data_IF_340931577513
#
_entry.id   IF_340931577513
#
_cell.length_a   1.000
_cell.length_b   1.000
_cell.length_c   1.000
_cell.angle_alpha   90.00
_cell.angle_beta   90.00
_cell.angle_gamma   90.00
#
_symmetry.space_group_name_H-M   'P 1'
#
loop_
_entity.id
_entity.type
_entity.pdbx_description
1 polymer ?
#
# COMPACT_ATOMS: atom_id res chain seq x y z
N UNK A 1 30.23 -10.68 -10.37
CA UNK A 1 29.46 -10.69 -11.65
C UNK A 1 28.02 -10.50 -11.51
N UNK A 2 27.15 -9.66 -11.82
CA UNK A 2 25.72 -9.74 -11.53
C UNK A 2 25.35 -10.88 -12.16
N UNK A 3 24.37 -11.84 -11.24
CA UNK A 3 23.78 -12.91 -12.30
C UNK A 3 23.20 -12.29 -13.64
N UNK A 4 23.22 -13.40 -14.26
CA UNK A 4 23.04 -13.23 -15.66
C UNK A 4 21.41 -13.87 -15.97
N UNK A 5 20.86 -14.40 -14.97
CA UNK A 5 19.90 -15.05 -14.78
C UNK A 5 18.43 -14.31 -14.08
N UNK A 6 17.57 -13.81 -14.74
CA UNK A 6 16.41 -13.36 -15.07
C UNK A 6 15.79 -13.92 -13.22
N UNK A 7 14.90 -13.38 -12.33
CA UNK A 7 14.68 -14.01 -11.18
C UNK A 7 13.37 -13.28 -10.91
N UNK A 8 12.48 -14.33 -10.24
CA UNK A 8 11.38 -13.41 -9.84
C UNK A 8 9.50 -14.53 -9.85
N UNK A 9 9.23 -13.62 -9.61
CA UNK A 9 7.64 -14.14 -9.83
C UNK A 9 7.24 -14.28 -10.91
N UNK A 10 7.12 -13.54 -11.86
CA UNK A 10 7.26 -13.52 -13.07
C UNK A 10 7.95 -14.45 -14.44
N UNK A 11 9.08 -14.30 -13.99
CA UNK A 11 9.85 -15.57 -14.62
C UNK A 11 9.51 -16.90 -14.45
N UNK A 12 9.14 -17.19 -13.03
CA UNK A 12 8.64 -18.81 -12.70
C UNK A 12 7.44 -18.85 -13.70
N UNK A 13 6.62 -18.17 -13.59
CA UNK A 13 5.56 -18.28 -14.50
C UNK A 13 5.50 -18.44 -16.12
N UNK A 14 6.44 -17.92 -16.85
CA UNK A 14 7.03 -17.35 -17.92
C UNK A 14 7.69 -19.10 -18.05
N UNK A 15 8.84 -19.33 -17.38
CA UNK A 15 9.17 -20.79 -17.14
C UNK A 15 8.45 -21.79 -16.93
N UNK A 16 7.32 -21.69 -16.64
CA UNK A 16 6.12 -23.03 -16.01
C UNK A 16 5.73 -23.10 -17.69
N UNK A 17 5.30 -21.75 -18.33
CA UNK A 17 4.78 -21.60 -19.83
C UNK A 17 5.77 -22.91 -20.54
N UNK A 18 6.90 -22.57 -20.70
CA UNK A 18 7.92 -23.19 -21.21
C UNK A 18 7.96 -24.94 -20.90
N UNK A 19 8.26 -24.94 -19.56
CA UNK A 19 7.93 -26.62 -19.42
C UNK A 19 6.68 -26.91 -19.64
N UNK A 20 5.01 -26.14 -19.90
CA UNK A 20 3.95 -26.75 -20.03
C UNK A 20 4.35 -27.22 -21.70
N UNK A 21 5.06 -26.21 -22.61
CA UNK A 21 4.85 -26.09 -24.02
C UNK A 21 6.03 -27.89 -24.85
N UNK A 22 6.66 -27.95 -23.77
CA UNK A 22 7.60 -28.85 -23.69
C UNK A 22 6.97 -29.98 -23.51
N UNK A 23 6.08 -30.48 -22.49
CA UNK A 23 5.76 -31.81 -22.02
C UNK A 23 4.34 -31.85 -22.81
N UNK A 24 3.45 -30.91 -23.30
CA UNK A 24 2.78 -31.13 -24.27
C UNK A 24 2.85 -31.68 -25.96
N UNK A 25 4.56 -30.82 -26.24
CA UNK A 25 5.06 -31.81 -27.57
C UNK A 25 5.14 -33.24 -27.34
N UNK A 26 5.64 -33.74 -26.24
CA UNK A 26 6.11 -35.08 -25.96
C UNK A 26 4.80 -35.98 -26.32
N UNK A 27 3.53 -35.59 -26.33
CA UNK A 27 2.45 -36.44 -27.01
C UNK A 27 1.78 -37.23 -25.71
N UNK A 28 1.28 -38.37 -26.02
CA UNK A 28 0.64 -39.44 -25.66
C UNK A 28 2.00 -40.48 -24.88
N UNK A 29 3.35 -39.49 -24.62
CA UNK A 29 4.58 -40.25 -24.22
C UNK A 29 4.72 -39.90 -22.65
N UNK A 30 3.70 -38.62 -22.67
CA UNK A 30 4.01 -37.69 -21.20
C UNK A 30 2.55 -38.00 -20.90
N UNK A 31 2.12 -38.75 -19.92
CA UNK A 31 0.93 -39.25 -19.42
C UNK A 31 0.93 -39.80 -17.62
N UNK A 32 1.33 -39.12 -17.04
CA UNK A 32 1.41 -38.88 -15.74
C UNK A 32 -0.12 -39.29 -15.05
N UNK A 33 -0.08 -40.44 -14.23
CA UNK A 33 -1.26 -40.99 -13.25
C UNK A 33 -1.77 -40.08 -12.42
N UNK A 34 -0.72 -39.15 -11.62
CA UNK A 34 -0.99 -38.10 -11.39
C UNK A 34 -1.55 -37.12 -12.02
N UNK A 35 -2.95 -36.95 -11.49
CA UNK A 35 -3.84 -35.54 -12.13
C UNK A 35 -3.24 -34.62 -12.00
N UNK A 36 -2.63 -34.01 -10.79
CA UNK A 36 -2.06 -32.53 -10.96
C UNK A 36 -1.27 -32.22 -12.08
N UNK A 37 -0.35 -33.26 -12.39
CA UNK A 37 1.03 -33.25 -13.58
C UNK A 37 0.44 -33.52 -15.00
N UNK A 38 -1.08 -33.46 -15.44
CA UNK A 38 -1.14 -33.85 -16.19
C UNK A 38 -1.74 -32.29 -16.98
N UNK A 39 -1.02 -31.97 -18.80
CA UNK A 39 -0.83 -30.94 -19.12
C UNK A 39 -2.41 -30.05 -18.92
N UNK A 40 -3.68 -30.04 -18.72
CA UNK A 40 -4.87 -29.23 -18.40
C UNK A 40 -4.72 -28.92 -17.04
N UNK A 41 -4.35 -29.63 -16.03
CA UNK A 41 -4.34 -29.29 -14.67
C UNK A 41 -2.61 -28.03 -14.28
N UNK A 42 -1.70 -28.60 -15.71
CA UNK A 42 -0.86 -27.54 -15.39
C UNK A 42 -1.03 -25.84 -16.09
N UNK A 43 -2.04 -26.22 -17.18
CA UNK A 43 -2.55 -25.01 -17.76
C UNK A 43 -3.29 -23.94 -16.90
N UNK A 44 -4.12 -24.69 -15.99
CA UNK A 44 -5.04 -24.25 -15.12
C UNK A 44 -4.26 -23.30 -13.90
N UNK A 45 -3.14 -23.94 -13.57
CA UNK A 45 -2.12 -23.30 -12.51
C UNK A 45 -1.31 -22.15 -13.13
N UNK A 46 -1.03 -22.51 -14.42
CA UNK A 46 -0.13 -21.24 -15.16
C UNK A 46 -1.17 -19.86 -14.67
N UNK A 47 -2.28 -20.16 -15.64
CA UNK A 47 -3.51 -19.09 -15.22
C UNK A 47 -3.99 -18.85 -14.37
N UNK A 48 -4.18 -19.24 -13.97
CA UNK A 48 -4.20 -18.92 -12.00
C UNK A 48 -2.87 -17.84 -11.60
N UNK A 49 -1.85 -18.30 -11.65
CA UNK A 49 -1.01 -17.67 -11.34
C UNK A 49 -0.40 -16.52 -12.08
N UNK A 50 -0.87 -16.52 -13.29
CA UNK A 50 -0.90 -14.88 -14.28
C UNK A 50 -1.77 -13.90 -13.66
N UNK A 51 -2.77 -14.50 -13.53
CA UNK A 51 -4.31 -13.72 -12.72
C UNK A 51 -3.99 -13.27 -11.70
N UNK A 52 -3.21 -14.23 -10.77
CA UNK A 52 -2.87 -13.55 -9.39
C UNK A 52 -1.29 -12.53 -9.34
N UNK A 53 -0.58 -12.62 -10.32
CA UNK A 53 0.34 -11.68 -10.73
C UNK A 53 -0.46 -10.25 -11.24
N UNK A 54 -1.46 -10.44 -12.06
CA UNK A 54 -2.02 -9.45 -12.62
C UNK A 54 -2.89 -8.57 -11.54
N UNK A 55 -3.59 -9.15 -10.77
CA UNK A 55 -4.47 -8.84 -9.47
C UNK A 55 -3.46 -7.78 -8.61
N UNK A 56 -1.98 -8.59 -8.05
CA UNK A 56 -1.21 -7.55 -7.21
C UNK A 56 -0.67 -6.27 -8.09
N UNK A 57 -0.28 -6.23 -9.35
CA UNK A 57 -0.13 -5.13 -10.07
C UNK A 57 -1.71 -4.26 -10.20
N UNK A 58 -2.64 -4.81 -10.46
CA UNK A 58 -4.09 -3.35 -10.24
C UNK A 58 -3.86 -3.20 -8.91
N UNK A 59 -4.06 -3.84 -7.61
CA UNK A 59 -4.03 -3.85 -6.44
C UNK A 59 -2.94 -2.38 -5.47
N UNK A 60 -1.53 -2.74 -6.56
CA UNK A 60 -0.79 -1.48 -6.71
C UNK A 60 -0.72 -0.96 -6.80
N UNK A 61 -1.25 -0.18 -7.88
CA UNK A 61 -2.11 1.04 -8.73
C UNK A 61 -2.81 1.75 -7.90
N UNK A 62 -3.95 0.37 -7.22
CA UNK A 62 -5.05 1.31 -6.81
C UNK A 62 -4.19 2.18 -5.10
N UNK A 63 -3.50 1.55 -4.75
CA UNK A 63 -2.88 1.59 -3.54
C UNK A 63 -2.35 3.33 -3.60
N UNK A 64 -1.57 3.42 -4.67
CA UNK A 64 -0.53 4.67 -5.43
C UNK A 64 -1.90 5.77 -5.74
N UNK A 65 -2.77 5.36 -6.11
CA UNK A 65 -3.86 6.50 -6.24
C UNK A 65 -4.46 6.68 -5.13
N UNK A 66 -5.06 6.22 -4.20
CA UNK A 66 -5.44 6.40 -2.67
C UNK A 66 -4.25 6.97 -1.93
N UNK A 67 -3.27 6.91 -2.12
CA UNK A 67 -2.24 7.85 -1.86
C UNK A 67 -1.96 9.07 -2.33
N UNK A 68 -1.88 9.14 -3.23
CA UNK A 68 -1.95 10.29 -4.38
C UNK A 68 -3.44 11.19 -3.98
N UNK A 69 -4.46 10.59 -3.99
CA UNK A 69 -5.67 11.39 -3.33
C UNK A 69 -5.47 11.77 -2.31
N UNK A 70 -5.29 11.29 -0.87
CA UNK A 70 -5.46 11.64 0.43
C UNK A 70 -3.96 12.93 0.13
N UNK A 71 -3.10 12.65 -0.01
CA UNK A 71 -2.30 14.07 -0.75
C UNK A 71 -2.91 15.47 -1.08
N UNK A 72 -3.44 14.92 -2.25
CA UNK A 72 -4.30 16.11 -2.82
C UNK A 72 -5.47 16.82 -1.76
N UNK A 73 -6.34 15.50 -1.11
CA UNK A 73 -6.85 16.10 -0.25
C UNK A 73 -6.72 17.15 0.75
N UNK A 74 -5.03 16.33 1.54
CA UNK A 74 -5.06 17.21 2.22
C UNK A 74 -3.88 18.39 2.11
N UNK A 75 -3.60 18.77 0.81
CA UNK A 75 -2.86 20.19 0.42
C UNK A 75 -2.90 21.17 0.96
N UNK A 76 -4.41 21.67 1.06
CA UNK A 76 -4.53 22.66 0.84
C UNK A 76 -5.21 22.74 2.42
N UNK A 77 -5.12 22.51 3.16
CA UNK A 77 -5.63 22.05 4.48
C UNK A 77 -5.07 23.17 5.62
N UNK A 78 -3.89 23.69 5.77
CA UNK A 78 -3.18 24.32 6.38
C UNK A 78 -3.47 25.82 5.95
N UNK A 79 -3.63 25.68 4.79
CA UNK A 79 -4.09 27.53 4.22
C UNK A 79 -5.57 27.56 4.73
N UNK A 80 -6.50 26.98 4.85
CA UNK A 80 -7.86 26.55 5.34
C UNK A 80 -7.85 26.61 6.61
N UNK A 81 -7.15 26.12 7.36
CA UNK A 81 -7.17 26.66 8.86
C UNK A 81 -6.83 27.70 9.14
N UNK A 82 -6.10 28.25 8.32
CA UNK A 82 -5.55 29.48 8.92
C UNK A 82 -6.72 30.90 8.53
N UNK A 83 -7.54 30.47 6.97
CA UNK A 83 -8.41 31.20 7.10
C UNK A 83 -9.50 31.13 7.86
N UNK A 84 -9.96 30.25 8.61
CA UNK A 84 -11.56 29.71 8.99
C UNK A 84 -10.89 30.56 10.58
N UNK A 85 -9.48 30.55 11.30
CA UNK A 85 -9.04 31.34 12.49
C UNK A 85 -9.49 32.69 12.30
N UNK A 86 -8.70 32.97 10.64
CA UNK A 86 -9.18 34.70 10.72
C UNK A 86 -10.79 35.12 10.43
N UNK A 87 -11.38 34.28 9.66
CA UNK A 87 -13.08 34.75 9.88
C UNK A 87 -13.32 34.43 11.44
N UNK A 88 -13.06 33.90 11.91
CA UNK A 88 -13.36 33.75 13.61
C UNK A 88 -12.77 35.06 14.06
N UNK A 89 -11.88 35.61 14.02
CA UNK A 89 -11.51 37.04 14.63
C UNK A 89 -12.06 37.75 13.98
N UNK A 90 -12.84 38.24 13.05
CA UNK A 90 -14.11 39.33 12.75
C UNK A 90 -14.77 38.85 13.19
N UNK A 91 -15.56 38.10 13.59
CA UNK A 91 -17.02 37.97 14.79
C UNK A 91 -16.92 38.43 16.25
N UNK A 92 -17.95 38.14 16.67
CA UNK A 92 -18.09 38.49 17.89
C UNK A 92 -17.88 37.55 18.66
N UNK A 93 -16.86 36.98 18.62
CA UNK A 93 -16.38 35.67 19.28
C UNK A 93 -15.38 35.84 20.97
N UNK A 94 -15.68 35.39 21.76
CA UNK A 94 -14.80 35.51 22.62
C UNK A 94 -13.00 35.76 22.59
N UNK A 95 -12.41 36.05 22.89
CA UNK A 95 -11.21 35.84 22.97
C UNK A 95 -10.37 34.09 23.55
N UNK A 96 -11.01 33.92 24.22
CA UNK A 96 -10.57 32.07 24.62
C UNK A 96 -11.04 31.59 23.38
N UNK A 97 -12.25 31.70 22.81
CA UNK A 97 -12.66 30.64 21.97
C UNK A 97 -11.76 30.83 20.75
N UNK A 98 -11.38 32.52 20.22
CA UNK A 98 -10.06 32.68 19.32
C UNK A 98 -8.98 31.83 19.84
N UNK A 99 -8.91 31.90 21.12
CA UNK A 99 -6.78 31.55 21.09
C UNK A 99 -7.28 29.80 21.33
N UNK A 100 -8.10 29.89 21.38
CA UNK A 100 -8.63 27.86 21.47
C UNK A 100 -8.11 27.41 19.43
N UNK A 101 -9.09 28.31 19.11
CA UNK A 101 -9.00 28.00 17.57
C UNK A 101 -7.18 28.79 16.70
N UNK A 102 -6.93 29.25 17.36
CA UNK A 102 -5.91 29.67 17.32
C UNK A 102 -4.41 28.07 18.05
N UNK A 103 -4.99 28.00 18.63
CA UNK A 103 -4.04 26.65 19.49
C UNK A 103 -4.01 24.98 18.10
N UNK A 104 -5.39 25.05 17.73
CA UNK A 104 -5.47 24.38 16.41
C UNK A 104 -4.89 24.06 15.34
N UNK A 105 -4.68 25.59 15.10
CA UNK A 105 -4.50 25.69 13.51
C UNK A 105 -2.78 26.05 14.00
N UNK A 106 -2.37 26.20 14.75
CA UNK A 106 -0.64 26.39 15.54
C UNK A 106 -0.36 24.92 15.17
N UNK A 107 -0.94 23.94 15.97
CA UNK A 107 -1.28 22.29 15.39
C UNK A 107 -0.72 21.71 14.23
N UNK A 108 -1.95 22.23 13.40
CA UNK A 108 -1.99 21.56 12.37
C UNK A 108 -0.48 22.39 11.71
N UNK A 109 -0.53 23.56 11.15
CA UNK A 109 1.10 24.48 10.80
C UNK A 109 2.04 23.81 11.54
N UNK A 110 2.35 22.65 12.69
CA UNK A 110 3.41 22.26 13.21
C UNK A 110 4.30 22.98 13.64
N UNK A 111 3.49 24.30 14.01
CA UNK A 111 4.59 25.39 15.05
C UNK A 111 4.43 24.95 16.27
N UNK A 112 5.86 25.54 17.23
CA UNK A 112 5.50 24.97 18.87
C UNK A 112 4.47 26.63 19.33
N UNK A 113 4.10 26.19 20.16
CA UNK A 113 3.38 27.17 21.34
C UNK A 113 4.50 28.12 21.78
N UNK A 114 5.57 27.55 22.46
CA UNK A 114 6.56 28.55 22.84
C UNK A 114 7.85 28.54 21.80
N UNK A 115 8.53 29.44 21.88
CA UNK A 115 10.15 29.45 21.69
C UNK A 115 11.05 29.02 22.38
N UNK A 116 11.65 27.50 22.48
CA UNK A 116 12.76 26.82 23.27
C UNK A 116 13.54 28.32 23.80
N UNK A 117 13.70 28.70 25.46
CA UNK A 117 14.61 29.46 25.82
C UNK A 117 16.14 28.94 26.12
N UNK A 118 17.08 29.24 25.23
CA UNK A 118 17.97 28.97 25.60
C UNK A 118 18.47 29.42 26.82
N UNK A 119 19.52 28.78 27.83
CA UNK A 119 19.44 29.10 29.07
C UNK A 119 20.78 30.23 28.96
N UNK A 120 20.68 30.59 29.89
CA UNK A 120 21.75 32.19 29.94
C UNK A 120 22.86 31.69 30.31
N UNK A 121 22.68 30.56 31.06
CA UNK A 121 24.25 30.01 31.83
C UNK A 121 24.81 29.26 30.49
N UNK A 122 25.99 29.20 29.98
CA UNK A 122 26.35 28.44 29.12
C UNK A 122 27.29 26.98 29.47
N UNK A 123 26.93 26.32 30.98
CA UNK A 123 27.04 25.41 31.75
C UNK A 123 26.17 24.84 31.49
N UNK A 124 24.65 25.43 31.66
CA UNK A 124 23.57 24.51 31.60
C UNK A 124 22.70 23.34 30.90
N UNK A 125 22.40 22.37 31.42
CA UNK A 125 22.20 21.33 30.28
C UNK A 125 20.97 22.27 28.66
N UNK A 126 21.27 22.08 27.82
CA UNK A 126 20.48 22.13 27.03
C UNK A 126 18.73 21.36 27.36
N UNK A 127 17.60 21.92 27.29
CA UNK A 127 16.32 21.24 27.48
C UNK A 127 16.02 20.21 26.52
N UNK A 128 16.37 19.47 26.81
CA UNK A 128 15.80 18.37 26.20
C UNK A 128 13.98 18.69 25.17
N UNK A 129 14.23 18.87 24.27
CA UNK A 129 12.49 19.52 23.43
C UNK A 129 12.32 18.05 22.57
N UNK A 130 10.93 17.28 23.51
CA UNK A 130 10.63 16.38 22.89
C UNK A 130 9.66 17.34 21.53
N UNK A 131 9.99 16.71 20.29
CA UNK A 131 8.82 17.28 19.28
C UNK A 131 7.96 16.79 19.16
N UNK A 132 6.43 18.10 19.68
CA UNK A 132 5.38 17.93 19.69
C UNK A 132 4.35 17.93 18.18
N UNK A 133 5.24 17.43 17.02
CA UNK A 133 5.30 17.80 15.88
C UNK A 133 3.91 16.53 15.78
N UNK A 134 2.34 16.79 15.83
CA UNK A 134 1.40 15.74 15.33
C UNK A 134 1.17 16.49 14.08
N UNK A 135 1.63 15.47 12.88
CA UNK A 135 1.54 16.01 11.57
C UNK A 135 1.04 15.18 10.80
N UNK A 136 0.96 14.10 11.78
CA UNK A 136 0.04 12.72 10.78
C UNK A 136 -1.01 12.90 10.37
N UNK A 137 -1.19 12.12 9.11
CA UNK A 137 -2.91 12.56 8.62
C UNK A 137 -3.89 12.42 9.60
N UNK A 138 -3.88 11.55 10.63
CA UNK A 138 -4.84 11.23 11.94
C UNK A 138 -4.84 12.34 12.39
N UNK A 139 -3.54 13.04 13.48
CA UNK A 139 -3.43 14.03 13.90
C UNK A 139 -4.34 15.33 13.13
N UNK A 140 -4.06 15.32 12.11
CA UNK A 140 -4.32 16.99 10.98
C UNK A 140 -6.20 16.57 10.88
N UNK A 141 -6.56 15.49 11.28
CA UNK A 141 -7.90 15.01 10.82
C UNK A 141 -8.52 16.04 12.22
N UNK A 142 -8.10 15.50 13.86
CA UNK A 142 -8.27 14.95 14.86
C UNK A 142 -8.26 16.61 15.51
N UNK A 143 -7.29 17.38 14.76
CA UNK A 143 -7.13 19.14 14.54
C UNK A 143 -8.27 19.74 14.32
N UNK A 144 -8.28 19.59 13.30
CA UNK A 144 -9.41 20.05 11.87
C UNK A 144 -10.25 20.03 12.80
N UNK A 145 -10.98 18.29 13.07
CA UNK A 145 -11.97 18.25 13.37
C UNK A 145 -12.52 19.07 14.88
N UNK A 146 -11.35 19.66 15.73
CA UNK A 146 -11.14 20.30 16.96
C UNK A 146 -11.60 21.84 16.51
N UNK A 147 -11.08 22.45 15.70
CA UNK A 147 -11.04 23.77 15.34
C UNK A 147 -12.69 23.71 14.68
N UNK A 148 -12.85 22.97 13.74
CA UNK A 148 -14.38 23.12 13.44
C UNK A 148 -15.59 22.95 14.65
N UNK A 149 -14.75 22.30 15.41
CA UNK A 149 -16.03 22.04 16.71
C UNK A 149 -16.38 23.45 17.68
N UNK A 150 -14.79 24.53 17.63
CA UNK A 150 -14.79 25.46 18.06
C UNK A 150 -16.17 26.60 17.47
N UNK A 151 -15.65 26.74 15.94
CA UNK A 151 -16.21 27.01 15.23
C UNK A 151 -17.91 27.20 14.96
N UNK A 152 -18.32 25.83 15.41
CA UNK A 152 -19.51 25.39 15.51
C UNK A 152 -20.03 25.95 17.16
N UNK A 153 -19.40 25.76 17.58
CA UNK A 153 -19.77 26.57 19.20
C UNK A 153 -20.46 28.35 19.30
N UNK A 154 -20.04 28.70 18.43
CA UNK A 154 -19.65 30.15 17.93
C UNK A 154 -21.05 30.66 16.95
N UNK A 155 -22.13 31.02 17.90
CA UNK A 155 -23.03 31.93 16.97
C UNK A 155 -22.94 33.35 16.30
N UNK A 156 -21.74 33.64 16.04
CA UNK A 156 -21.57 34.77 15.58
C UNK A 156 -20.89 34.39 14.76
N UNK A 157 -20.42 33.12 14.24
CA UNK A 157 -19.69 32.22 13.03
C UNK A 157 -20.65 32.19 11.95
N UNK A 158 -20.67 33.44 11.13
CA UNK A 158 -22.07 33.07 9.91
C UNK A 158 -21.03 34.00 8.55
N UNK A 159 -19.94 32.66 8.12
CA UNK A 159 -19.20 33.53 6.82
C UNK A 159 -20.35 33.22 5.91
N UNK A 160 -19.77 34.41 4.58
CA UNK A 160 -20.86 34.35 3.39
C UNK A 160 -19.79 32.92 2.30
N UNK A 161 -18.66 33.25 2.73
CA UNK A 161 -17.90 32.15 1.90
C UNK A 161 -18.28 30.84 1.87
N UNK A 162 -18.39 30.11 0.79
CA UNK A 162 -19.04 28.74 0.69
C UNK A 162 -18.60 27.67 1.14
N UNK A 163 -16.50 27.89 0.96
CA UNK A 163 -15.67 26.86 1.43
C UNK A 163 -15.53 27.42 2.83
N UNK A 164 -16.11 28.42 3.68
CA UNK A 164 -15.54 29.25 5.23
C UNK A 164 -17.01 27.95 5.90
N UNK A 165 -17.95 27.76 5.21
CA UNK A 165 -19.27 27.57 6.50
C UNK A 165 -19.34 26.09 6.76
N UNK A 166 -20.00 25.81 8.16
CA UNK A 166 -20.13 24.51 8.36
C UNK A 166 -20.76 23.55 7.89
N UNK A 167 -20.99 23.66 6.79
CA UNK A 167 -21.64 22.37 5.98
C UNK A 167 -20.22 22.02 5.21
N UNK A 168 -19.62 22.64 4.42
CA UNK A 168 -18.54 22.86 3.65
C UNK A 168 -17.74 22.50 4.78
N UNK A 169 -17.14 22.43 5.56
CA UNK A 169 -16.37 22.09 6.98
C UNK A 169 -16.61 20.85 6.92
N UNK A 170 -18.27 20.33 7.61
CA UNK A 170 -18.31 18.69 7.81
C UNK A 170 -17.93 18.09 6.69
N UNK A 171 -18.41 18.42 5.55
CA UNK A 171 -18.13 17.77 3.85
C UNK A 171 -16.37 17.31 3.94
N UNK A 172 -15.29 18.45 3.98
CA UNK A 172 -14.28 18.29 4.00
C UNK A 172 -13.68 17.54 5.00
N UNK A 173 -14.75 17.44 6.00
CA UNK A 173 -13.83 16.56 7.50
C UNK A 173 -14.10 15.17 6.97
N UNK A 174 -15.24 14.82 6.59
CA UNK A 174 -15.78 13.20 5.94
C UNK A 174 -14.69 13.30 4.49
N UNK A 175 -14.43 13.90 4.14
CA UNK A 175 -13.83 13.61 2.77
C UNK A 175 -12.24 13.47 3.10
N UNK A 176 -11.39 13.93 4.61
CA UNK A 176 -9.99 13.70 4.67
C UNK A 176 -9.84 12.52 5.42
N UNK A 177 -11.03 11.85 6.18
CA UNK A 177 -11.51 10.74 7.17
C UNK A 177 -11.49 9.77 5.81
N UNK A 178 -12.49 9.58 4.71
CA UNK A 178 -12.26 9.21 3.76
C UNK A 178 -11.40 8.38 3.00
N UNK A 179 -10.50 9.55 2.40
CA UNK A 179 -9.17 9.73 1.83
C UNK A 179 -8.32 8.55 2.37
N UNK A 180 -8.37 8.79 4.02
CA UNK A 180 -7.20 8.61 4.98
C UNK A 180 -7.90 6.77 5.13
N UNK A 181 -8.52 6.70 5.23
CA UNK A 181 -9.13 5.41 5.13
C UNK A 181 -9.09 4.18 3.79
N UNK A 182 -9.28 5.31 3.09
CA UNK A 182 -9.13 4.28 1.50
C UNK A 182 -7.44 3.87 1.56
N UNK A 183 -6.42 4.74 1.44
CA UNK A 183 -4.92 4.18 2.29
C UNK A 183 -4.95 3.01 2.58
N UNK A 184 -5.50 2.81 3.83
CA UNK A 184 -5.48 1.57 4.83
C UNK A 184 -6.33 0.39 4.03
N UNK A 185 -7.03 0.66 3.20
CA UNK A 185 -7.75 -0.43 3.10
C UNK A 185 -7.22 -1.05 1.57
N UNK A 186 -6.78 0.15 0.93
CA UNK A 186 -5.89 -0.49 -0.47
C UNK A 186 -4.84 -1.43 -0.04
N UNK A 187 -3.79 -0.61 1.08
CA UNK A 187 -3.00 -1.33 1.95
C UNK A 187 -3.29 -3.06 1.83
N UNK A 188 -3.91 -2.72 2.51
CA UNK A 188 -4.90 -4.44 2.92
C UNK A 188 -5.01 -5.15 2.02
N UNK A 189 -5.64 -4.99 0.86
CA UNK A 189 -5.38 -5.12 -0.25
C UNK A 189 -4.54 -5.85 -1.44
N UNK A 190 -3.62 -4.93 -1.19
CA UNK A 190 -2.05 -5.36 -1.74
C UNK A 190 -1.64 -6.69 -0.89
N UNK A 191 -1.30 -6.49 -0.02
CA UNK A 191 -0.47 -7.44 1.14
C UNK A 191 -1.35 -8.47 0.88
N UNK A 192 -2.96 -8.52 1.07
CA UNK A 192 -3.28 -10.08 0.49
C UNK A 192 -3.32 -10.96 -0.83
N UNK A 193 -3.36 -9.44 -2.05
CA UNK A 193 -3.28 -10.09 -3.38
C UNK A 193 -1.90 -10.75 -3.61
N UNK A 194 -0.52 -9.90 -2.46
CA UNK A 194 1.22 -10.86 -2.56
C UNK A 194 0.71 -12.17 -1.97
N UNK A 195 0.15 -12.14 -0.80
CA UNK A 195 0.43 -13.81 -0.01
C UNK A 195 -0.86 -14.68 -1.14
N UNK A 196 -1.65 -14.55 -1.40
CA UNK A 196 -2.30 -14.83 -2.60
C UNK A 196 -1.16 -15.50 -3.64
N UNK A 197 -0.73 -14.82 -4.46
CA UNK A 197 0.11 -14.67 -5.25
C UNK A 197 1.02 -15.89 -4.90
N UNK A 198 1.48 -15.43 -3.90
CA UNK A 198 2.97 -16.60 -3.04
C UNK A 198 2.28 -17.72 -2.88
N UNK A 199 1.34 -17.56 -2.31
CA UNK A 199 0.55 -19.11 -2.10
C UNK A 199 0.25 -19.65 -3.59
N UNK A 200 -0.27 -19.62 -4.65
CA UNK A 200 -0.24 -20.03 -5.84
C UNK A 200 0.80 -20.59 -6.54
N UNK A 201 2.26 -19.57 -6.28
CA UNK A 201 3.48 -20.02 -6.63
C UNK A 201 4.52 -20.97 -5.86
N UNK A 202 4.04 -20.56 -4.95
CA UNK A 202 5.49 -21.25 -3.59
C UNK A 202 4.90 -22.38 -2.58
N UNK A 203 3.49 -22.71 -2.65
CA UNK A 203 3.21 -23.59 -1.38
C UNK A 203 3.32 -25.13 -1.68
N UNK A 204 3.97 -25.46 -0.52
CA UNK A 204 5.00 -26.73 -1.10
C UNK A 204 3.68 -27.49 -1.39
N UNK A 205 4.46 -28.74 -1.91
CA UNK A 205 3.68 -29.82 -2.63
C UNK A 205 2.59 -29.37 -4.00
N UNK A 206 2.26 -27.97 -4.02
CA UNK A 206 0.95 -27.83 -4.66
C UNK A 206 1.15 -26.38 -5.33
N UNK A 207 2.56 -25.52 -4.94
CA UNK A 207 2.81 -24.40 -5.65
C UNK A 207 3.17 -24.87 -6.88
N UNK A 208 3.07 -23.56 -7.44
CA UNK A 208 3.70 -23.80 -9.61
C UNK A 208 5.27 -24.26 -9.35
N UNK A 209 5.83 -23.59 -8.33
CA UNK A 209 7.28 -24.07 -8.45
C UNK A 209 7.37 -25.82 -8.01
N UNK A 210 7.09 -26.02 -6.91
CA UNK A 210 6.90 -27.78 -6.49
C UNK A 210 6.23 -28.44 -7.90
N UNK A 211 5.52 -27.79 -8.29
CA UNK A 211 4.62 -28.43 -9.63
C UNK A 211 6.10 -28.85 -10.30
N UNK A 212 6.55 -27.70 -10.70
CA UNK A 212 6.90 -27.66 -11.85
C UNK A 212 8.21 -28.85 -11.83
N UNK A 213 8.92 -28.68 -10.43
CA UNK A 213 10.20 -29.79 -9.82
C UNK A 213 9.23 -31.29 -10.43
N UNK A 214 8.35 -31.68 -9.88
CA UNK A 214 7.66 -33.00 -10.13
C UNK A 214 7.14 -33.62 -11.41
N UNK A 215 6.85 -32.50 -12.22
CA UNK A 215 7.05 -32.58 -13.84
C UNK A 215 8.29 -33.21 -14.47
N UNK A 216 9.65 -32.58 -14.12
CA UNK A 216 10.96 -32.45 -14.29
C UNK A 216 11.21 -34.29 -13.95
N UNK A 217 10.85 -33.92 -12.82
CA UNK A 217 10.89 -35.45 -12.06
C UNK A 217 10.44 -36.59 -13.04
N UNK A 218 9.05 -36.45 -13.01
CA UNK A 218 8.61 -37.48 -14.33
C UNK A 218 9.16 -37.46 -15.62
N UNK A 219 9.32 -36.53 -16.19
CA UNK A 219 9.93 -36.78 -17.51
C UNK A 219 10.99 -37.43 -17.39
N UNK A 220 12.00 -37.49 -15.93
CA UNK A 220 12.96 -37.90 -15.92
C UNK A 220 13.17 -39.73 -15.87
N UNK A 221 11.63 -40.09 -15.07
CA UNK A 221 11.42 -41.19 -14.65
C UNK A 221 11.10 -41.60 -16.19
N UNK A 222 10.07 -41.40 -17.52
CA UNK A 222 9.94 -41.82 -18.53
C UNK A 222 10.61 -41.97 -19.21
N UNK A 223 11.75 -40.84 -19.90
CA UNK A 223 12.95 -40.97 -20.74
C UNK A 223 13.79 -40.90 -20.35
N UNK A 224 14.42 -41.21 -19.01
CA UNK A 224 15.73 -40.95 -18.43
C UNK A 224 16.58 -39.98 -17.89
N UNK A 225 17.42 -40.29 -17.70
CA UNK A 225 18.89 -38.87 -17.27
C UNK A 225 19.34 -38.62 -18.26
N UNK A 226 19.62 -39.27 -19.14
CA UNK A 226 20.46 -38.88 -20.54
C UNK A 226 19.52 -38.36 -21.68
N UNK A 227 18.39 -38.60 -21.53
CA UNK A 227 17.82 -38.22 -23.09
C UNK A 227 17.34 -36.95 -23.32
N UNK A 228 17.70 -36.33 -24.90
CA UNK A 228 17.52 -34.56 -24.77
C UNK A 228 16.31 -34.13 -24.57
N UNK A 229 14.86 -35.05 -24.36
CA UNK A 229 13.61 -34.76 -23.72
C UNK A 229 13.71 -34.05 -22.29
N UNK A 230 14.29 -35.10 -21.20
CA UNK A 230 14.87 -34.29 -19.73
C UNK A 230 15.79 -33.11 -19.61
N UNK A 231 17.16 -33.37 -20.66
CA UNK A 231 17.87 -32.24 -20.96
C UNK A 231 17.10 -30.90 -21.23
N UNK A 232 16.10 -31.03 -22.04
CA UNK A 232 15.16 -29.90 -22.05
C UNK A 232 14.58 -29.47 -21.32
N UNK A 233 13.77 -29.68 -20.21
CA UNK A 233 13.55 -29.65 -19.25
C UNK A 233 13.90 -29.20 -18.28
N UNK A 234 15.22 -29.77 -18.27
CA UNK A 234 16.26 -29.89 -16.83
C UNK A 234 17.00 -28.65 -16.72
N UNK A 235 16.85 -27.73 -17.52
CA UNK A 235 17.44 -26.60 -17.87
C UNK A 235 16.66 -25.38 -17.57
N UNK A 236 15.05 -25.60 -17.48
CA UNK A 236 14.39 -24.59 -17.21
C UNK A 236 14.53 -24.09 -15.43
N UNK A 237 15.14 -23.19 -15.38
CA UNK A 237 15.17 -22.60 -13.85
C UNK A 237 13.68 -22.27 -13.18
N UNK A 238 13.42 -22.65 -11.76
CA UNK A 238 12.69 -22.76 -10.90
C UNK A 238 13.26 -21.93 -9.48
N UNK A 239 12.81 -20.78 -9.12
CA UNK A 239 13.72 -20.47 -8.03
C UNK A 239 11.90 -20.52 -6.49
N UNK A 240 12.05 -20.93 -5.36
CA UNK A 240 11.69 -20.79 -4.13
C UNK A 240 11.86 -18.73 -4.01
N UNK A 241 11.19 -18.26 -3.48
CA UNK A 241 11.49 -16.90 -3.06
C UNK A 241 12.32 -17.56 -1.57
N UNK A 242 13.24 -16.59 -1.54
CA UNK A 242 14.21 -16.86 0.15
C UNK A 242 13.61 -16.04 1.25
N UNK A 243 12.56 -17.03 2.19
CA UNK A 243 12.07 -16.09 2.92
C UNK A 243 13.19 -15.15 3.90
#
# INVERSE_FOLDING_TARGET
MASTYETGHAKNIANFQHLIAFVSAYGATYNPSKEALKTPQLNTIATTAETKLAEVITKNTAYNNAVNDRMITFSGLKALSTRLVNALETTNAPKEKISDAKGFNRKMQGKRASTIQTPTDPNAPVPKTISSAQLSYDQLIQHFAALVAVLQSETSYLPNENDLNLIALATKQADLVAKNNAVTTAYINVNNSRIARDKTLYNPKTGLVDTALEVKKYVKSVFGSTSPEYEQVNGIPFRNEKK
#
